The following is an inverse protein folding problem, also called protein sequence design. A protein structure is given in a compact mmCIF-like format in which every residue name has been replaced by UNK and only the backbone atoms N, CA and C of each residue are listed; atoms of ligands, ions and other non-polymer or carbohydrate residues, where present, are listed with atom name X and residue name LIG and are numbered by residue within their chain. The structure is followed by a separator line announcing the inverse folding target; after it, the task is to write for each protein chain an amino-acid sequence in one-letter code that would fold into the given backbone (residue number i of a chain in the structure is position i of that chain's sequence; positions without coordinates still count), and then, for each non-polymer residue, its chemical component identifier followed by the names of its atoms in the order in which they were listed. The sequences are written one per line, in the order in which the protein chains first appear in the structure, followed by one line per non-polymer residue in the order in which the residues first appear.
data_IF_927444042263
#
_entry.id   IF_927444042263
#
_cell.length_a   1.000
_cell.length_b   1.000
_cell.length_c   1.000
_cell.angle_alpha   90.00
_cell.angle_beta   90.00
_cell.angle_gamma   90.00
#
_symmetry.space_group_name_H-M   'P 1'
#
loop_
_entity.id
_entity.type
_entity.pdbx_description
1 polymer ?
#
# COMPACT_ATOMS: atom_id res chain seq x y z
N UNK A 1 -2.81 10.29 6.09
CA UNK A 1 -2.43 9.28 7.28
C UNK A 1 -1.36 8.78 6.04
N UNK A 2 0.03 8.30 6.68
CA UNK A 2 0.64 7.54 5.55
C UNK A 2 0.15 6.35 4.97
N UNK A 3 -0.73 5.61 5.19
CA UNK A 3 -1.06 4.55 4.61
C UNK A 3 -1.32 5.34 2.85
N UNK A 4 -2.32 6.65 2.86
CA UNK A 4 -2.88 7.37 2.06
C UNK A 4 -2.27 7.37 1.04
N UNK A 5 -1.04 8.17 1.39
CA UNK A 5 -0.02 7.93 0.70
C UNK A 5 1.22 7.36 -0.19
N UNK A 6 1.08 6.06 0.70
CA UNK A 6 1.16 5.14 0.10
C UNK A 6 0.30 3.92 -0.96
N UNK A 7 -0.89 4.61 -0.51
CA UNK A 7 -1.96 4.37 -1.73
C UNK A 7 -1.59 4.69 -2.91
N UNK A 8 -1.53 5.83 -3.05
CA UNK A 8 -1.86 7.10 -3.97
C UNK A 8 -0.54 6.38 -4.87
N UNK A 9 0.93 6.66 -3.93
CA UNK A 9 1.87 6.58 -5.05
C UNK A 9 2.00 5.28 -5.71
N UNK A 10 1.35 3.88 -4.96
CA UNK A 10 1.08 2.97 -5.35
C UNK A 10 0.17 2.87 -7.18
N UNK A 11 -0.63 3.98 -6.49
CA UNK A 11 -1.82 4.05 -7.67
C UNK A 11 -1.05 4.67 -9.00
N UNK A 12 0.05 6.05 -8.96
CA UNK A 12 0.41 6.36 -9.86
C UNK A 12 1.41 5.35 -10.72
N UNK A 13 2.43 4.77 -9.46
CA UNK A 13 3.29 3.39 -9.87
C UNK A 13 2.67 2.58 -10.96
N UNK A 14 1.38 2.18 -10.84
CA UNK A 14 0.57 0.89 -11.51
C UNK A 14 0.35 1.88 -12.65
N UNK A 15 -0.26 3.07 -12.76
CA UNK A 15 -0.46 3.82 -13.83
C UNK A 15 0.71 4.22 -15.24
N UNK A 16 2.15 4.57 -13.74
CA UNK A 16 2.82 4.73 -15.17
C UNK A 16 3.41 3.41 -15.92
N UNK A 17 3.22 1.90 -14.80
CA UNK A 17 3.68 1.08 -15.95
C UNK A 17 2.64 0.68 -17.11
N UNK A 18 1.26 1.00 -17.14
CA UNK A 18 0.49 0.74 -18.11
C UNK A 18 1.06 1.26 -19.09
N UNK A 19 1.50 3.10 -18.70
CA UNK A 19 1.98 4.04 -19.82
C UNK A 19 2.86 3.73 -20.53
N UNK A 20 3.96 3.22 -19.94
CA UNK A 20 5.64 2.76 -20.20
C UNK A 20 5.26 1.35 -20.88
N UNK A 21 4.04 0.75 -20.91
CA UNK A 21 3.98 -0.51 -21.23
C UNK A 21 2.97 -0.41 -22.78
N UNK A 22 2.09 1.26 -22.78
CA UNK A 22 1.43 1.37 -23.93
C UNK A 22 -0.18 0.97 -23.89
N UNK A 23 -0.43 0.71 -22.88
CA UNK A 23 -1.86 0.08 -22.11
C UNK A 23 -2.46 0.81 -21.25
N UNK A 24 -3.71 1.04 -21.80
CA UNK A 24 -4.84 1.61 -21.03
C UNK A 24 -4.88 1.29 -19.60
N UNK A 25 -5.13 2.18 -19.23
CA UNK A 25 -5.18 2.00 -17.68
C UNK A 25 -6.80 1.52 -17.43
N UNK A 26 -6.92 0.25 -16.76
CA UNK A 26 -8.11 -0.33 -16.51
C UNK A 26 -9.15 0.45 -15.39
N UNK A 27 -10.48 1.05 -15.61
CA UNK A 27 -11.22 1.86 -14.93
C UNK A 27 -11.41 1.15 -13.01
N UNK A 28 -11.44 -0.46 -13.12
CA UNK A 28 -11.74 -1.41 -12.30
C UNK A 28 -10.62 -1.74 -11.19
N UNK A 29 -9.54 -1.25 -11.73
CA UNK A 29 -8.28 -1.45 -10.74
C UNK A 29 -8.69 -1.21 -9.05
N UNK A 30 -9.24 -1.73 -8.04
CA UNK A 30 -8.88 -1.43 -6.42
C UNK A 30 -7.60 -1.77 -6.29
N UNK A 31 -6.65 -0.80 -5.69
CA UNK A 31 -5.57 -1.02 -5.28
C UNK A 31 -5.74 -1.10 -3.72
N UNK A 32 -5.40 -1.92 -3.19
CA UNK A 32 -5.39 -2.27 -1.47
C UNK A 32 -4.18 -2.27 -0.98
N UNK A 33 -3.87 -1.41 0.26
CA UNK A 33 -2.70 -1.58 1.16
C UNK A 33 -3.53 -2.59 2.56
N UNK A 34 -2.25 -2.96 3.26
CA UNK A 34 -2.53 -3.98 4.12
C UNK A 34 -1.72 -3.73 5.18
N UNK A 35 -1.74 -4.25 6.77
CA UNK A 35 -0.79 -4.38 6.97
C UNK A 35 -0.46 -5.79 7.78
N UNK A 36 0.49 -6.42 7.24
CA UNK A 36 0.78 -7.65 7.16
C UNK A 36 0.99 -8.29 8.68
N UNK A 37 0.36 -9.31 8.97
CA UNK A 37 0.15 -9.74 10.18
C UNK A 37 1.80 -10.13 10.75
N UNK A 38 2.63 -10.49 9.84
CA UNK A 38 3.97 -10.52 10.12
C UNK A 38 4.71 -9.49 9.80
N UNK A 39 5.52 -8.93 10.62
CA UNK A 39 6.42 -7.86 10.64
C UNK A 39 7.29 -7.93 9.39
N UNK A 40 8.14 -9.50 9.39
CA UNK A 40 9.17 -9.54 8.14
C UNK A 40 8.63 -9.20 7.10
N UNK A 41 7.30 -8.72 6.87
CA UNK A 41 6.75 -8.43 5.61
C UNK A 41 6.72 -6.90 5.07
N UNK A 42 7.00 -6.09 6.22
CA UNK A 42 7.22 -4.88 6.38
C UNK A 42 5.80 -4.17 6.88
N UNK A 43 5.93 -2.42 7.26
CA UNK A 43 4.45 -1.92 7.23
C UNK A 43 3.31 -2.27 6.65
N UNK A 44 3.72 -2.12 5.52
CA UNK A 44 2.50 -2.33 4.54
C UNK A 44 2.83 -3.11 3.52
N UNK A 45 1.79 -4.12 3.12
CA UNK A 45 2.04 -4.76 1.80
C UNK A 45 0.91 -4.56 0.51
N UNK A 46 1.33 -4.92 -0.08
CA UNK A 46 0.08 -4.98 -1.35
C UNK A 46 0.41 -6.19 -2.53
N UNK A 47 -0.48 -7.02 -2.39
CA UNK A 47 -1.01 -8.19 -3.57
C UNK A 47 -1.45 -7.50 -5.28
N UNK A 48 -1.36 -6.39 -5.18
CA UNK A 48 -1.59 -5.53 -6.40
C UNK A 48 -1.22 -6.50 -7.96
N UNK A 49 0.34 -6.96 -7.74
CA UNK A 49 0.63 -7.37 -8.86
C UNK A 49 0.00 -8.75 -9.09
N UNK A 50 -0.49 -9.75 -8.16
CA UNK A 50 -1.51 -11.10 -8.65
C UNK A 50 -2.78 -10.65 -9.34
N UNK A 51 -3.32 -9.50 -8.95
CA UNK A 51 -4.62 -8.87 -9.98
C UNK A 51 -3.70 -8.69 -11.43
N UNK A 52 -2.84 -7.90 -11.54
CA UNK A 52 -2.42 -7.47 -12.72
C UNK A 52 -1.54 -8.42 -13.40
N UNK A 53 -1.49 -9.51 -12.80
CA UNK A 53 -0.80 -10.45 -13.50
C UNK A 53 -2.16 -11.18 -15.15
N UNK A 54 -3.28 -10.89 -14.85
CA UNK A 54 -3.96 -11.47 -15.77
C UNK A 54 -4.71 -10.70 -16.92
N UNK A 55 -4.10 -9.37 -16.46
CA UNK A 55 -4.15 -8.33 -17.44
C UNK A 55 -3.07 -7.86 -18.33
N UNK A 56 -1.93 -8.10 -17.55
CA UNK A 56 -0.65 -7.59 -18.41
C UNK A 56 -0.44 -8.75 -19.19
N UNK A 57 -0.36 -10.16 -18.85
CA UNK A 57 -0.27 -11.27 -19.19
C UNK A 57 1.30 -11.74 -18.96
N UNK A 58 1.97 -11.16 -17.41
CA UNK A 58 3.33 -10.84 -17.41
C UNK A 58 2.99 -12.19 -15.74
N UNK A 59 3.77 -12.39 -15.40
CA UNK A 59 4.05 -13.30 -14.27
C UNK A 59 4.31 -12.14 -12.98
N UNK A 60 3.28 -12.45 -12.18
CA UNK A 60 3.12 -11.09 -10.68
C UNK A 60 4.78 -10.89 -10.52
N UNK A 61 5.65 -11.62 -10.02
CA UNK A 61 7.54 -11.19 -9.39
C UNK A 61 7.57 -10.49 -10.82
N UNK A 62 7.59 -10.19 -12.11
CA UNK A 62 7.67 -9.41 -13.05
C UNK A 62 6.94 -8.18 -13.03
N UNK A 63 5.72 -8.41 -12.92
CA UNK A 63 4.79 -6.93 -12.32
C UNK A 63 5.29 -6.17 -11.20
N UNK A 64 5.31 -6.99 -9.92
CA UNK A 64 6.07 -6.29 -8.80
C UNK A 64 7.36 -5.33 -8.80
N UNK A 65 8.06 -6.16 -9.17
CA UNK A 65 9.06 -5.43 -9.58
C UNK A 65 9.10 -3.94 -11.00
N UNK A 66 8.34 -4.14 -11.60
CA UNK A 66 8.06 -2.96 -12.01
C UNK A 66 7.47 -1.60 -11.14
N UNK A 67 6.46 -2.49 -10.77
CA UNK A 67 5.86 -1.49 -9.57
C UNK A 67 6.86 -0.76 -8.86
N UNK A 68 7.52 -1.90 -8.48
CA UNK A 68 8.75 -1.28 -7.46
C UNK A 68 9.75 -0.49 -7.86
N UNK A 69 10.55 -0.59 -9.20
CA UNK A 69 10.84 0.58 -9.86
C UNK A 69 10.26 1.89 -9.74
N UNK A 70 8.94 2.00 -10.28
CA UNK A 70 8.07 3.03 -10.65
C UNK A 70 7.88 3.78 -8.88
N UNK A 71 7.51 3.01 -8.47
CA UNK A 71 7.72 3.76 -7.08
C UNK A 71 8.99 4.19 -6.04
N UNK A 72 10.20 3.23 -6.77
CA UNK A 72 11.45 4.14 -6.43
C UNK A 72 11.66 5.67 -6.87
N UNK A 73 11.04 5.89 -8.19
CA UNK A 73 11.75 6.92 -8.98
C UNK A 73 10.60 7.88 -8.22
N UNK A 74 9.70 8.00 -7.08
CA UNK A 74 9.03 8.85 -6.76
C UNK A 74 9.30 9.55 -4.83
N UNK A 75 9.68 11.08 -5.19
CA UNK A 75 10.35 11.82 -4.12
C UNK A 75 9.70 11.15 -2.93
N UNK A 76 8.58 11.83 -2.46
CA UNK A 76 7.76 11.37 -1.44
C UNK A 76 8.03 9.57 -1.24
N UNK A 77 8.19 8.80 -1.86
CA UNK A 77 8.48 7.41 -1.32
C UNK A 77 9.70 7.42 -1.06
N UNK A 78 10.82 8.33 -1.40
CA UNK A 78 12.19 8.02 -1.14
C UNK A 78 12.42 8.74 0.24
N UNK A 79 11.77 9.43 1.08
CA UNK A 79 12.03 9.61 2.23
C UNK A 79 11.52 9.26 3.61
N UNK A 80 10.56 8.26 2.67
CA UNK A 80 9.37 7.97 3.68
C UNK A 80 9.51 6.04 3.81
N UNK A 81 9.94 5.60 2.49
CA UNK A 81 10.40 3.91 3.10
C UNK A 81 11.25 3.94 2.85
N UNK A 82 12.00 3.10 3.95
CA UNK A 82 13.26 2.72 3.73
C UNK A 82 13.86 1.61 2.97
N UNK A 83 12.96 0.99 2.43
CA UNK A 83 13.25 -0.36 1.63
C UNK A 83 11.64 -0.95 0.78
N UNK A 84 11.85 -1.27 -0.44
CA UNK A 84 10.88 -1.84 -0.66
C UNK A 84 11.09 -3.39 -1.13
N UNK A 85 10.33 -4.43 -1.02
CA UNK A 85 11.19 -5.92 -1.39
C UNK A 85 9.87 -6.52 -1.63
N UNK A 86 10.31 -7.38 -3.10
CA UNK A 86 9.21 -7.97 -3.59
C UNK A 86 9.65 -9.09 -3.06
N UNK A 87 8.44 -9.90 -2.31
CA UNK A 87 8.08 -11.40 -2.34
C UNK A 87 7.19 -12.36 -2.91
N UNK A 88 7.63 -13.67 -3.50
CA UNK A 88 6.26 -14.63 -4.00
C UNK A 88 5.50 -14.40 -3.02
N UNK A 89 4.22 -14.82 -3.78
CA UNK A 89 4.22 -15.02 -5.31
C UNK A 89 3.69 -13.71 -5.69
N UNK A 90 4.24 -12.33 -5.54
CA UNK A 90 4.39 -11.10 -5.89
C UNK A 90 3.65 -9.99 -5.29
N UNK A 91 4.05 -10.17 -3.98
CA UNK A 91 3.70 -9.33 -3.16
C UNK A 91 4.56 -8.05 -3.12
N UNK A 92 4.14 -6.87 -2.86
CA UNK A 92 5.33 -5.24 -2.86
C UNK A 92 5.10 -5.23 -0.98
N UNK A 93 6.48 -5.21 -0.39
CA UNK A 93 6.26 -5.12 1.04
C UNK A 93 7.10 -3.99 1.12
N UNK A 94 6.56 -2.62 1.71
CA UNK A 94 7.40 -1.64 1.98
C UNK A 94 7.63 -1.75 3.68
N UNK A 95 8.97 -0.95 3.79
CA UNK A 95 9.49 -0.89 5.31
C UNK A 95 9.68 1.17 5.70
N UNK A 96 8.91 1.19 6.68
CA UNK A 96 8.68 2.72 6.70
C UNK A 96 10.12 3.01 7.51
N UNK A 97 10.45 4.22 7.29
CA UNK A 97 11.66 5.04 7.89
C UNK A 97 10.83 5.49 8.84
N UNK A 98 10.48 5.07 10.14
CA UNK A 98 9.54 5.61 11.06
C UNK A 98 10.14 7.09 11.93
N UNK A 99 11.33 6.42 11.97
CA UNK A 99 12.03 8.10 12.68
C UNK A 99 12.68 8.82 12.25
N UNK A 100 12.67 8.65 10.35
CA UNK A 100 12.42 10.12 9.51
C UNK A 100 11.31 10.52 9.32
N UNK A 101 10.18 10.13 9.19
CA UNK A 101 8.40 10.24 9.01
C UNK A 101 8.65 11.40 9.94
N UNK A 102 9.16 10.92 11.36
CA UNK A 102 8.58 11.55 12.59
C UNK A 102 9.26 12.68 13.05
N UNK A 103 10.48 13.01 12.25
CA UNK A 103 11.46 14.10 12.41
C UNK A 103 10.95 14.88 11.34
N UNK A 104 10.12 14.83 10.23
CA UNK A 104 9.05 15.96 9.42
C UNK A 104 8.01 16.84 10.56
N UNK A 105 8.41 18.21 10.28
CA UNK A 105 7.12 18.92 10.43
C UNK A 105 5.79 18.90 10.36
N UNK A 106 5.04 17.99 11.49
CA UNK A 106 3.91 17.99 11.30
C UNK A 106 3.14 19.21 11.18
N UNK A 107 2.45 19.45 10.04
CA UNK A 107 1.48 20.31 9.94
C UNK A 107 0.15 19.88 10.07
N UNK A 108 -0.36 20.81 11.06
CA UNK A 108 -1.67 19.55 10.88
C UNK A 108 -2.45 20.21 9.96
N UNK A 109 -3.42 19.38 9.46
CA UNK A 109 -4.26 19.26 8.54
C UNK A 109 -4.78 20.72 8.37
N UNK A 110 -5.16 21.52 7.47
CA UNK A 110 -6.24 22.52 7.66
C UNK A 110 -7.29 21.88 7.65
N UNK A 111 -8.14 22.42 8.54
CA UNK A 111 -9.48 21.88 9.01
C UNK A 111 -10.49 22.05 7.40
N UNK A 112 -10.71 20.98 7.11
CA UNK A 112 -11.55 21.02 6.26
C UNK A 112 -13.08 20.48 6.15
N UNK A 113 -13.22 20.89 7.58
CA UNK A 113 -14.55 21.02 8.60
C UNK A 113 -15.54 19.47 8.18
N UNK A 114 -15.09 18.75 7.90
CA UNK A 114 -15.79 17.57 7.83
C UNK A 114 -15.10 16.40 9.00
N UNK A 115 -15.96 16.64 9.93
CA UNK A 115 -16.27 15.33 10.74
C UNK A 115 -16.11 14.15 10.77
N UNK A 116 -14.79 13.44 10.70
CA UNK A 116 -14.46 12.13 10.29
C UNK A 116 -14.85 11.61 11.54
N UNK A 117 -15.80 10.68 11.92
CA UNK A 117 -16.38 9.98 12.87
C UNK A 117 -14.98 8.55 12.72
N UNK A 118 -14.36 8.17 13.48
CA UNK A 118 -13.23 7.37 14.01
C UNK A 118 -14.00 6.51 14.49
N UNK A 119 -15.05 5.20 13.57
CA UNK A 119 -15.63 4.20 14.75
C UNK A 119 -14.46 2.93 15.09
N UNK A 120 -13.91 3.69 16.16
CA UNK A 120 -13.55 2.29 16.99
C UNK A 120 -14.91 1.22 16.98
N UNK A 121 -14.51 0.11 16.25
CA UNK A 121 -14.86 -1.22 16.47
C UNK A 121 -15.11 -1.82 17.93
N UNK A 122 -15.62 -1.09 19.11
CA UNK A 122 -15.75 -1.82 20.42
C UNK A 122 -15.84 -3.75 19.48
N UNK A 123 -15.01 -4.37 19.99
CA UNK A 123 -15.45 -5.60 19.53
C UNK A 123 -16.53 -6.36 20.06
N UNK A 124 -17.65 -6.83 20.39
CA UNK A 124 -18.65 -7.28 20.17
C UNK A 124 -18.25 -8.70 21.68
N UNK A 125 -18.67 -8.38 22.58
CA UNK A 125 -18.21 -9.20 23.87
C UNK A 125 -18.96 -10.93 23.83
N UNK A 126 -19.35 -11.41 23.19
CA UNK A 126 -20.36 -12.51 22.79
C UNK A 126 -19.80 -13.63 23.12
N UNK A 127 -18.69 -14.06 23.88
CA UNK A 127 -17.81 -15.36 24.25
C UNK A 127 -18.13 -15.21 25.78
N UNK A 128 -19.27 -15.34 25.98
CA UNK A 128 -19.10 -16.55 27.42
C UNK A 128 -20.60 -17.40 27.24
N UNK A 129 -20.22 -18.27 27.49
CA UNK A 129 -19.71 -19.40 28.24
C UNK A 129 -20.10 -20.76 27.90
N UNK A 130 -18.85 -22.22 27.73
CA UNK A 130 -19.44 -23.06 28.46
C UNK A 130 -20.19 -23.05 29.55
N UNK A 131 -21.13 -23.54 29.08
CA UNK A 131 -21.89 -24.77 30.87
C UNK A 131 -23.06 -25.73 30.09
N UNK A 132 -22.57 -27.25 30.78
CA UNK A 132 -23.49 -28.64 30.78
C UNK A 132 -24.86 -28.55 30.06
#
# INVERSE_FOLDING_TARGET
MISQIIKTNLEQSVRNVFMNLELAYPSDISILIEQPANAEHGDYSSSIALQLAKLLRKSPMAIAELVKTELQLQDNITGLVERIEVAAPGFINLYIHWQEWARQPFALPQDSGQKVVIEHTSINPNKAGYAS
#
